data_IF_798058618170
#
_entry.id   IF_798058618170
#
_cell.length_a   1.000
_cell.length_b   1.000
_cell.length_c   1.000
_cell.angle_alpha   90.00
_cell.angle_beta   90.00
_cell.angle_gamma   90.00
#
_symmetry.space_group_name_H-M   'P 1'
#
loop_
_entity.id
_entity.type
_entity.pdbx_description
1 polymer ?
#
# COMPACT_ATOMS: atom_id res chain seq x y z
N UNK A 1 -9.89 0.63 6.32
CA UNK A 1 -9.59 1.95 7.54
C UNK A 1 -10.66 3.17 7.03
N UNK A 2 -10.63 3.30 5.39
CA UNK A 2 -11.90 4.20 4.95
C UNK A 2 -13.26 4.55 5.41
N UNK A 3 -13.62 3.11 5.51
CA UNK A 3 -15.03 2.71 5.19
C UNK A 3 -15.68 3.12 6.92
N UNK A 4 -15.29 2.58 8.13
CA UNK A 4 -14.95 3.15 9.35
C UNK A 4 -14.81 4.06 9.39
N UNK A 5 -14.13 5.18 8.61
CA UNK A 5 -13.95 6.43 8.68
C UNK A 5 -15.07 7.48 8.44
N UNK A 6 -15.85 7.14 7.29
CA UNK A 6 -16.76 7.51 6.56
C UNK A 6 -17.94 7.27 7.31
N UNK A 7 -17.95 5.99 8.12
CA UNK A 7 -19.17 5.67 8.60
C UNK A 7 -19.37 6.49 10.27
N UNK A 8 -18.15 6.57 10.33
CA UNK A 8 -18.40 7.47 11.89
C UNK A 8 -18.42 8.69 11.58
N UNK A 9 -17.93 9.25 10.52
CA UNK A 9 -17.92 11.43 10.02
C UNK A 9 -19.53 11.49 9.64
N UNK A 10 -20.46 10.23 9.34
CA UNK A 10 -21.36 10.30 9.04
C UNK A 10 -22.78 10.09 10.52
N UNK A 11 -22.24 8.94 11.18
CA UNK A 11 -23.26 8.98 12.39
C UNK A 11 -22.76 9.67 13.48
N UNK A 12 -21.60 10.01 13.85
CA UNK A 12 -20.65 10.85 14.97
C UNK A 12 -20.44 12.61 14.25
N UNK A 13 -19.39 12.85 14.71
CA UNK A 13 -18.35 14.00 14.58
C UNK A 13 -17.24 13.09 14.11
N UNK A 14 -16.37 13.92 13.33
CA UNK A 14 -14.53 14.35 13.03
C UNK A 14 -14.08 13.19 14.14
N UNK A 15 -14.56 14.25 15.27
CA UNK A 15 -13.66 13.95 16.61
C UNK A 15 -13.94 12.39 17.18
N UNK A 16 -14.75 11.64 16.73
CA UNK A 16 -15.34 9.76 16.83
C UNK A 16 -13.49 9.44 15.98
N UNK A 17 -13.77 9.79 15.22
CA UNK A 17 -12.41 8.81 14.56
C UNK A 17 -11.56 8.97 15.14
N UNK A 18 -10.90 10.23 15.61
CA UNK A 18 -9.26 10.20 16.18
C UNK A 18 -9.61 9.47 17.75
N UNK A 19 -10.71 9.66 18.39
CA UNK A 19 -11.45 8.35 19.48
C UNK A 19 -10.61 7.37 19.56
N UNK A 20 -11.90 6.37 18.56
CA UNK A 20 -11.23 5.66 17.71
C UNK A 20 -9.56 4.68 17.80
N UNK A 21 -9.06 6.09 16.67
CA UNK A 21 -7.78 5.17 16.35
C UNK A 21 -6.83 5.28 17.92
N UNK A 22 -7.11 6.24 18.69
CA UNK A 22 -6.98 6.08 20.03
C UNK A 22 -7.02 4.88 20.87
N UNK A 23 -8.63 4.52 21.07
CA UNK A 23 -8.91 3.58 21.52
C UNK A 23 -8.19 1.96 21.32
N UNK A 24 -8.33 1.37 19.66
CA UNK A 24 -7.14 0.84 18.55
C UNK A 24 -5.61 1.29 19.11
N UNK A 25 -5.43 2.08 19.47
CA UNK A 25 -3.76 2.41 19.86
C UNK A 25 -3.24 2.04 21.17
N UNK A 26 -4.25 2.07 21.81
CA UNK A 26 -4.09 1.73 23.17
C UNK A 26 -4.12 0.33 23.71
N UNK A 27 -5.29 -0.26 23.41
CA UNK A 27 -5.79 -1.84 23.19
C UNK A 27 -4.21 -2.40 22.44
N UNK A 28 -3.88 -1.97 21.40
CA UNK A 28 -2.61 -2.58 20.33
C UNK A 28 -1.27 -3.09 21.45
N UNK A 29 -1.07 -1.66 22.39
CA UNK A 29 -0.22 -1.45 23.31
C UNK A 29 -0.13 -2.12 24.49
N UNK A 30 -1.62 -2.85 24.94
CA UNK A 30 -1.46 -3.84 25.87
C UNK A 30 -1.16 -4.86 25.61
N UNK A 31 -0.32 -5.20 24.92
CA UNK A 31 -0.14 -7.17 24.75
C UNK A 31 1.34 -6.81 24.79
N UNK A 32 1.90 -5.54 24.00
CA UNK A 32 3.59 -5.05 24.08
C UNK A 32 3.72 -5.10 25.46
N UNK A 33 3.86 -5.07 26.37
CA UNK A 33 4.05 -5.19 28.31
C UNK A 33 4.37 -6.46 28.23
N UNK A 34 3.19 -7.54 27.79
CA UNK A 34 3.67 -8.84 28.29
C UNK A 34 4.67 -9.72 26.93
N UNK A 35 4.96 -8.95 26.09
CA UNK A 35 6.06 -9.55 25.30
C UNK A 35 7.44 -9.39 25.70
N UNK A 36 8.25 -10.52 26.03
CA UNK A 36 9.42 -10.76 26.82
C UNK A 36 10.11 -10.35 25.53
N UNK A 37 11.20 -9.94 25.94
CA UNK A 37 12.65 -9.12 24.86
C UNK A 37 13.15 -10.18 24.10
N UNK A 38 12.76 -10.45 22.88
CA UNK A 38 13.14 -11.76 22.34
C UNK A 38 15.07 -11.47 21.48
N UNK A 39 15.38 -10.27 21.69
CA UNK A 39 16.03 -9.93 21.57
C UNK A 39 17.55 -10.58 22.68
N UNK A 40 18.12 -11.37 21.30
CA UNK A 40 19.41 -12.27 21.75
C UNK A 40 20.60 -11.00 21.30
N UNK A 41 21.42 -10.81 22.65
CA UNK A 41 21.94 -9.78 22.66
C UNK A 41 22.77 -9.75 21.16
N UNK A 42 22.95 -8.84 20.67
CA UNK A 42 23.56 -9.01 19.13
C UNK A 42 25.32 -8.53 19.65
N UNK A 43 25.83 -10.14 19.32
CA UNK A 43 27.52 -10.45 19.68
C UNK A 43 28.17 -9.37 18.55
N UNK A 44 28.68 -7.92 19.14
CA UNK A 44 29.54 -6.91 18.99
C UNK A 44 30.33 -7.47 17.95
N UNK A 45 30.66 -8.17 17.29
CA UNK A 45 31.62 -8.92 16.33
C UNK A 45 31.65 -9.56 15.02
N UNK A 46 30.22 -8.68 13.95
CA UNK A 46 30.39 -8.88 12.67
C UNK A 46 29.95 -7.37 12.06
N UNK A 47 30.97 -7.11 11.51
CA UNK A 47 30.29 -5.82 10.30
C UNK A 47 29.13 -5.12 10.67
N UNK A 48 28.98 -4.14 11.29
CA UNK A 48 27.69 -3.45 11.48
C UNK A 48 27.55 -2.69 9.75
N UNK A 49 26.77 -3.08 9.09
CA UNK A 49 26.19 -2.65 8.07
C UNK A 49 25.58 -1.31 8.47
N UNK A 50 26.11 -0.51 7.86
CA UNK A 50 26.02 1.28 8.00
C UNK A 50 24.63 1.55 7.22
N UNK A 51 23.95 2.60 7.48
CA UNK A 51 22.99 2.88 6.95
C UNK A 51 23.55 3.62 5.64
N UNK A 52 24.86 4.06 5.16
CA UNK A 52 24.86 4.07 4.28
C UNK A 52 25.55 3.18 3.24
N UNK A 53 25.58 2.31 3.94
CA UNK A 53 26.35 0.79 2.60
C UNK A 53 24.79 0.30 2.05
N UNK A 54 23.79 0.33 3.02
CA UNK A 54 22.39 -0.02 2.66
C UNK A 54 22.12 1.58 1.39
N UNK A 55 22.08 2.40 1.55
CA UNK A 55 21.88 3.42 0.28
C UNK A 55 22.52 3.65 -0.64
N UNK A 56 23.75 3.04 -0.81
CA UNK A 56 24.96 2.47 -1.82
C UNK A 56 24.54 1.67 -2.55
N UNK A 57 23.84 0.52 -1.73
CA UNK A 57 23.59 -0.77 -3.15
C UNK A 57 22.45 0.22 -3.59
N UNK A 58 23.03 -0.18 -5.15
CA UNK A 58 21.79 -0.13 -6.50
C UNK A 58 20.79 -0.65 -6.30
N UNK A 59 20.71 -2.68 -5.80
CA UNK A 59 19.46 -3.08 -5.82
C UNK A 59 18.98 -2.46 -4.74
N UNK A 60 19.04 -2.32 -3.62
CA UNK A 60 18.32 -1.40 -2.39
C UNK A 60 17.76 0.09 -3.04
N UNK A 61 18.27 0.83 -3.81
CA UNK A 61 17.87 2.09 -4.15
C UNK A 61 16.69 1.59 -4.65
N UNK A 62 17.04 1.18 -6.08
CA UNK A 62 16.17 0.49 -7.32
C UNK A 62 14.71 0.13 -6.98
N UNK A 63 14.43 -1.04 -5.62
CA UNK A 63 13.43 -1.40 -5.21
C UNK A 63 12.70 -0.65 -4.04
N UNK A 64 13.73 0.27 -3.19
CA UNK A 64 13.06 1.53 -2.72
C UNK A 64 12.14 3.16 -3.63
N UNK A 65 12.74 2.89 -4.31
CA UNK A 65 12.44 4.21 -5.67
C UNK A 65 10.90 3.26 -5.85
N UNK A 66 11.01 2.08 -6.57
CA UNK A 66 9.54 1.51 -7.19
C UNK A 66 8.40 1.69 -5.68
N UNK A 67 8.71 1.30 -4.57
CA UNK A 67 7.86 0.93 -3.42
C UNK A 67 7.51 2.19 -3.61
N UNK A 68 8.33 3.62 -3.61
CA UNK A 68 8.14 4.63 -3.10
C UNK A 68 6.95 5.18 -4.14
N UNK A 69 7.61 5.18 -5.45
CA UNK A 69 6.19 5.80 -6.27
C UNK A 69 4.68 4.99 -6.60
N UNK A 70 4.79 3.26 -6.05
CA UNK A 70 3.78 2.82 -5.91
C UNK A 70 2.82 3.41 -4.97
N UNK A 71 3.84 3.61 -4.01
CA UNK A 71 2.84 4.22 -2.28
C UNK A 71 2.62 5.76 -3.04
N UNK A 72 3.31 6.51 -3.43
CA UNK A 72 2.59 7.81 -3.65
C UNK A 72 1.93 8.21 -4.59
N UNK A 73 1.57 6.85 -5.42
CA UNK A 73 0.61 6.86 -6.26
C UNK A 73 -0.85 6.78 -5.73
N UNK A 74 -0.85 5.48 -4.44
CA UNK A 74 -2.03 5.30 -4.00
C UNK A 74 -2.38 6.39 -3.08
N UNK A 75 -1.05 7.29 -2.43
CA UNK A 75 -1.78 8.02 -1.30
C UNK A 75 -1.72 9.45 -1.89
N UNK A 76 -1.76 9.77 -3.06
CA UNK A 76 -2.13 10.77 -4.30
C UNK A 76 -3.57 10.17 -3.98
N UNK A 77 -4.06 8.98 -4.41
CA UNK A 77 -5.37 8.64 -5.10
C UNK A 77 -6.39 8.87 -3.20
N UNK A 78 -5.69 7.86 -2.36
CA UNK A 78 -6.57 8.28 -1.24
C UNK A 78 -6.35 9.93 -0.54
N UNK A 79 -5.83 10.86 -0.95
CA UNK A 79 -5.87 12.12 -1.10
C UNK A 79 -6.99 13.07 -1.93
N UNK A 80 -7.19 12.95 -2.99
CA UNK A 80 -7.71 13.34 -4.06
C UNK A 80 -8.83 12.77 -4.25
N UNK A 81 -9.16 11.47 -4.38
CA UNK A 81 -10.15 10.89 -4.80
C UNK A 81 -11.69 11.49 -3.58
N UNK A 82 -11.49 12.18 -2.52
CA UNK A 82 -12.61 12.17 -1.70
C UNK A 82 -13.61 13.98 -2.50
N UNK A 83 -12.12 14.53 -2.94
CA UNK A 83 -12.51 15.91 -3.64
C UNK A 83 -13.20 15.73 -4.93
N UNK A 84 -12.40 14.73 -6.02
CA UNK A 84 -13.16 14.42 -7.04
C UNK A 84 -14.25 13.73 -6.91
N UNK A 85 -14.63 13.24 -6.64
CA UNK A 85 -15.63 12.01 -6.39
C UNK A 85 -17.04 13.14 -5.57
N UNK A 86 -16.27 14.06 -4.25
CA UNK A 86 -17.52 14.85 -3.86
C UNK A 86 -17.89 16.03 -4.97
N UNK A 87 -17.41 16.59 -5.71
CA UNK A 87 -17.40 17.54 -6.80
C UNK A 87 -18.41 16.78 -7.78
N UNK A 88 -17.91 15.29 -7.76
CA UNK A 88 -18.71 14.45 -8.72
C UNK A 88 -20.52 14.21 -8.07
N UNK A 89 -20.84 14.94 -7.03
CA UNK A 89 -21.69 15.15 -6.12
C UNK A 89 -21.92 13.52 -6.01
N UNK A 90 -21.09 12.80 -5.47
CA UNK A 90 -21.03 11.38 -4.34
C UNK A 90 -20.93 12.16 -3.11
N UNK A 91 -21.76 11.14 -2.26
CA UNK A 91 -21.91 11.25 -0.85
C UNK A 91 -20.72 10.75 -0.07
N UNK A 92 -20.44 11.32 0.97
CA UNK A 92 -19.17 10.86 1.62
C UNK A 92 -19.53 9.17 2.12
N UNK A 93 -20.51 8.81 2.28
CA UNK A 93 -20.70 7.31 2.26
C UNK A 93 -20.25 6.60 1.11
N UNK A 94 -20.63 6.86 -0.15
CA UNK A 94 -20.63 6.63 -1.17
C UNK A 94 -19.37 6.21 -1.48
N UNK A 95 -18.44 7.36 -1.40
CA UNK A 95 -17.00 7.67 -1.47
C UNK A 95 -16.08 6.33 -0.29
N UNK A 96 -16.54 6.35 0.87
CA UNK A 96 -16.29 5.54 1.99
C UNK A 96 -16.31 3.98 1.03
N UNK A 97 -17.31 3.54 0.80
CA UNK A 97 -17.83 2.63 -0.11
C UNK A 97 -16.66 1.96 -1.37
N UNK A 98 -16.42 3.15 -2.17
CA UNK A 98 -15.64 2.84 -3.08
C UNK A 98 -14.43 2.55 -2.61
N UNK A 99 -13.98 2.22 -1.87
CA UNK A 99 -12.55 1.69 -1.56
C UNK A 99 -12.60 0.39 -0.90
N UNK A 100 -13.77 -0.61 -1.09
CA UNK A 100 -13.80 -1.79 -0.66
C UNK A 100 -13.40 -2.75 -1.70
N UNK A 101 -14.05 -2.39 -3.04
CA UNK A 101 -13.21 -3.30 -4.20
C UNK A 101 -11.57 -2.96 -4.12
N UNK A 102 -11.04 -1.62 -3.96
CA UNK A 102 -10.04 -1.46 -4.07
C UNK A 102 -8.83 -2.26 -3.09
N UNK A 103 -9.64 -2.15 -1.94
CA UNK A 103 -9.02 -3.18 -0.71
C UNK A 103 -9.19 -4.46 -1.38
N UNK A 104 -9.99 -5.18 -1.87
CA UNK A 104 -10.24 -6.51 -2.40
C UNK A 104 -9.57 -6.60 -3.07
N UNK A 105 -9.48 -5.88 -4.21
CA UNK A 105 -8.61 -5.92 -5.17
C UNK A 105 -6.40 -5.77 -4.66
N UNK A 106 -6.17 -5.17 -3.76
CA UNK A 106 -5.17 -4.94 -3.26
C UNK A 106 -4.59 -6.14 -2.72
N UNK A 107 -6.07 -7.16 -1.81
CA UNK A 107 -5.52 -8.72 -1.31
C UNK A 107 -5.37 -9.64 -2.26
N UNK A 108 -6.37 -9.92 -3.43
CA UNK A 108 -6.09 -10.29 -4.56
C UNK A 108 -4.77 -10.66 -4.69
N UNK A 109 -4.30 -9.12 -5.09
CA UNK A 109 -2.93 -8.95 -5.70
C UNK A 109 -1.96 -9.61 -4.62
N UNK A 110 -1.84 -9.56 -3.50
CA UNK A 110 -1.24 -10.08 -2.62
C UNK A 110 -0.86 -11.74 -2.55
N UNK A 111 -2.59 -12.11 -2.42
CA UNK A 111 -2.65 -13.35 -2.70
C UNK A 111 -2.04 -14.20 -3.73
N UNK A 112 -2.20 -13.69 -5.13
CA UNK A 112 -2.18 -13.96 -6.19
C UNK A 112 -0.76 -13.67 -6.04
N UNK A 113 0.22 -12.73 -5.98
CA UNK A 113 1.53 -12.98 -5.93
C UNK A 113 1.96 -14.11 -5.38
N UNK A 114 1.53 -14.38 -4.17
CA UNK A 114 1.64 -15.80 -3.05
C UNK A 114 2.17 -17.43 -3.96
N UNK A 115 0.82 -17.16 -4.43
CA UNK A 115 0.67 -18.18 -5.49
C UNK A 115 1.52 -18.17 -6.70
N UNK A 116 1.79 -17.00 -7.41
CA UNK A 116 2.96 -17.23 -8.60
C UNK A 116 4.20 -17.07 -8.37
N UNK A 117 4.54 -16.48 -7.05
CA UNK A 117 5.82 -17.35 -6.78
C UNK A 117 6.28 -18.49 -6.03
N UNK A 118 5.49 -19.35 -5.89
CA UNK A 118 5.56 -20.72 -5.65
C UNK A 118 5.93 -21.24 -7.76
N UNK A 119 5.67 -20.55 -8.59
CA UNK A 119 5.44 -21.07 -9.82
C UNK A 119 7.17 -19.89 -10.29
N UNK A 120 7.23 -19.04 -10.40
CA UNK A 120 8.14 -17.76 -11.08
C UNK A 120 8.47 -17.06 -9.96
N UNK A 121 10.17 -16.56 -10.37
CA UNK A 121 10.86 -15.33 -9.88
C UNK A 121 10.74 -14.82 -9.17
N UNK A 122 10.41 -14.11 -8.22
CA UNK A 122 10.17 -12.34 -8.29
C UNK A 122 10.76 -11.19 -9.10
N UNK A 123 11.87 -12.06 -9.68
CA UNK A 123 13.03 -10.91 -10.84
C UNK A 123 11.82 -10.87 -12.19
N UNK A 124 11.38 -12.32 -11.90
CA UNK A 124 10.86 -12.00 -13.54
C UNK A 124 9.24 -11.98 -13.61
N UNK A 125 8.95 -11.74 -12.26
CA UNK A 125 7.33 -11.33 -12.42
C UNK A 125 6.86 -9.65 -12.15
N UNK A 126 8.25 -8.80 -11.42
CA UNK A 126 7.99 -7.92 -10.83
C UNK A 126 8.16 -6.82 -12.46
N UNK A 127 8.70 -6.94 -13.26
CA UNK A 127 8.51 -6.22 -14.51
C UNK A 127 7.26 -5.95 -15.59
N UNK A 128 6.47 -7.57 -15.12
CA UNK A 128 4.94 -7.77 -15.61
C UNK A 128 4.23 -6.56 -14.79
N UNK A 129 4.05 -6.64 -13.64
CA UNK A 129 3.77 -5.99 -12.48
C UNK A 129 4.03 -4.73 -12.59
N UNK A 130 5.30 -4.01 -12.95
CA UNK A 130 5.10 -2.93 -12.84
C UNK A 130 4.59 -2.64 -14.73
N UNK A 131 4.49 -3.14 -15.14
CA UNK A 131 4.04 -2.79 -16.47
C UNK A 131 2.88 -2.42 -16.51
N UNK A 132 1.71 -3.79 -15.60
CA UNK A 132 0.80 -3.36 -15.40
C UNK A 132 0.17 -2.08 -14.56
N UNK A 133 1.29 -1.86 -13.70
CA UNK A 133 1.37 -0.51 -12.82
C UNK A 133 1.36 0.76 -13.60
N UNK A 134 2.08 0.81 -14.72
CA UNK A 134 2.08 1.97 -15.48
C UNK A 134 0.81 2.32 -16.32
N UNK A 135 0.37 0.92 -17.09
CA UNK A 135 -0.89 1.19 -17.62
C UNK A 135 -2.15 1.70 -16.83
N UNK A 136 -2.36 1.16 -15.44
CA UNK A 136 -3.18 1.13 -14.72
C UNK A 136 -3.04 2.34 -14.46
N UNK A 137 -1.84 3.40 -14.16
CA UNK A 137 -1.74 4.82 -14.23
C UNK A 137 -1.96 5.80 -15.44
N UNK A 138 -1.87 5.15 -16.25
CA UNK A 138 -1.89 5.83 -17.64
C UNK A 138 -3.56 6.04 -17.53
N UNK A 139 -3.81 4.94 -17.52
CA UNK A 139 -5.60 4.71 -17.79
C UNK A 139 -6.32 5.79 -16.90
N UNK A 140 -6.07 5.53 -15.57
CA UNK A 140 -6.88 6.42 -14.49
C UNK A 140 -6.56 7.85 -15.01
N UNK A 141 -5.09 8.22 -15.38
CA UNK A 141 -4.90 9.80 -16.08
C UNK A 141 -5.72 10.02 -17.56
N UNK A 142 -5.67 9.09 -18.15
CA UNK A 142 -6.80 9.18 -19.23
C UNK A 142 -7.89 9.51 -19.05
N UNK A 143 -8.79 8.75 -17.84
CA UNK A 143 -10.08 8.66 -17.70
C UNK A 143 -10.63 10.73 -17.21
N UNK A 144 -8.89 11.23 -16.75
CA UNK A 144 -9.39 12.75 -16.31
C UNK A 144 -10.05 13.87 -17.85
N UNK A 145 -9.59 13.21 -18.88
CA UNK A 145 -9.82 13.84 -19.61
C UNK A 145 -11.22 13.55 -20.28
N UNK A 146 -12.17 12.68 -19.90
CA UNK A 146 -13.72 12.03 -20.31
C UNK A 146 -14.81 13.12 -19.81
N UNK A 147 -15.30 13.86 -20.32
CA UNK A 147 -16.08 14.65 -19.62
C UNK A 147 -17.34 14.42 -19.18
N UNK A 148 -17.66 13.05 -19.03
CA UNK A 148 -18.48 12.15 -18.29
C UNK A 148 -18.09 10.76 -17.55
N UNK A 149 -17.25 11.18 -16.97
CA UNK A 149 -16.79 9.92 -16.33
C UNK A 149 -17.66 9.46 -14.89
N UNK A 150 -18.12 7.62 -15.52
CA UNK A 150 -18.82 7.24 -14.55
C UNK A 150 -18.08 6.96 -13.32
N UNK A 151 -18.34 6.87 -11.92
CA UNK A 151 -17.63 5.76 -10.79
C UNK A 151 -16.75 5.16 -11.18
N UNK A 152 -17.65 3.87 -11.88
CA UNK A 152 -16.53 2.96 -12.07
C UNK A 152 -15.96 2.86 -13.34
N UNK A 153 -15.73 3.87 -14.29
CA UNK A 153 -14.66 3.86 -14.69
C UNK A 153 -13.75 4.72 -14.65
N UNK A 154 -13.54 5.17 -13.46
CA UNK A 154 -12.36 5.43 -12.56
C UNK A 154 -11.83 4.77 -11.39
N UNK A 155 -12.57 3.66 -10.96
CA UNK A 155 -12.86 2.09 -9.89
C UNK A 155 -11.65 1.08 -10.93
N UNK A 156 -12.23 1.06 -12.07
CA UNK A 156 -11.46 -0.42 -12.61
C UNK A 156 -10.11 0.08 -12.90
N UNK A 157 -9.05 1.19 -13.47
CA UNK A 157 -8.19 1.54 -13.45
C UNK A 157 -7.33 1.26 -12.10
N UNK A 158 -7.90 1.90 -11.05
CA UNK A 158 -7.55 2.05 -9.67
C UNK A 158 -7.69 0.95 -9.13
N UNK A 159 -8.37 -0.29 -9.34
CA UNK A 159 -9.07 -1.83 -8.54
C UNK A 159 -7.65 -2.53 -9.72
N UNK A 160 -7.13 -1.97 -10.90
CA UNK A 160 -6.02 -2.87 -11.34
C UNK A 160 -4.58 -2.60 -10.89
N UNK A 161 -4.50 -0.91 -10.41
CA UNK A 161 -3.28 -0.31 -9.80
C UNK A 161 -3.32 -1.13 -8.27
N UNK A 162 -4.49 -1.38 -7.96
CA UNK A 162 -4.19 -2.28 -6.57
C UNK A 162 -3.74 -3.25 -6.39
N UNK A 163 -4.46 -4.16 -7.16
CA UNK A 163 -3.86 -5.59 -7.70
C UNK A 163 -2.69 -5.73 -7.68
N UNK A 164 -1.41 -4.83 -9.17
CA UNK A 164 -0.17 -4.79 -8.82
C UNK A 164 0.41 -4.68 -7.95
N UNK A 165 0.11 -3.28 -6.64
CA UNK A 165 0.61 -2.72 -5.72
C UNK A 165 0.40 -3.74 -4.48
N UNK A 166 -0.26 -4.56 -4.34
CA UNK A 166 -0.44 -6.04 -3.72
C UNK A 166 0.66 -6.80 -4.01
N UNK A 167 1.05 -7.20 -5.24
CA UNK A 167 1.89 -8.13 -5.78
C UNK A 167 3.04 -6.95 -5.63
N UNK A 168 3.05 -6.33 -6.14
CA UNK A 168 4.74 -5.46 -6.17
C UNK A 168 5.53 -4.97 -4.46
N UNK A 169 4.20 -5.00 -3.75
CA UNK A 169 5.49 -4.68 -2.49
C UNK A 169 6.20 -5.82 -1.43
N UNK A 170 5.57 -7.00 -1.51
CA UNK A 170 6.12 -8.08 -1.06
C UNK A 170 7.31 -8.65 -1.86
N UNK A 171 7.22 -8.25 -3.23
CA UNK A 171 8.78 -9.20 -3.79
C UNK A 171 10.31 -7.44 -3.98
N UNK A 172 9.22 -5.97 -3.63
CA UNK A 172 10.48 -5.36 -3.91
C UNK A 172 10.96 -5.43 -2.22
N UNK A 173 10.10 -5.52 -1.38
CA UNK A 173 10.68 -5.90 0.07
C UNK A 173 11.36 -6.78 0.21
N UNK A 174 11.21 -7.94 -0.21
CA UNK A 174 11.77 -9.29 -0.08
C UNK A 174 13.32 -8.93 -1.15
N UNK A 175 12.96 -8.60 -2.26
CA UNK A 175 14.54 -8.20 -2.68
C UNK A 175 15.45 -7.04 -2.51
N UNK A 176 15.09 -6.23 -1.56
CA UNK A 176 15.93 -4.59 -0.98
C UNK A 176 16.76 -5.63 0.19
N UNK A 177 16.03 -6.57 0.67
CA UNK A 177 16.48 -6.87 2.31
C UNK A 177 17.45 -8.42 1.62
N UNK A 178 17.65 -8.46 0.50
CA UNK A 178 17.91 -10.33 0.13
C UNK A 178 19.73 -9.56 0.19
N UNK A 179 20.31 -8.65 -0.47
CA UNK A 179 21.87 -8.38 0.01
C UNK A 179 22.32 -8.27 1.37
N UNK A 180 20.86 -8.03 2.58
CA UNK A 180 21.84 -7.83 3.81
C UNK A 180 21.06 -8.89 5.14
N UNK A 181 21.29 -9.93 4.45
CA UNK A 181 20.90 -11.48 5.59
C UNK A 181 20.99 -11.19 7.03
N UNK A 182 21.62 -10.25 7.27
CA UNK A 182 21.99 -9.79 8.73
C UNK A 182 20.77 -8.79 9.65
N UNK A 183 20.44 -8.13 8.65
CA UNK A 183 19.36 -6.88 8.65
C UNK A 183 18.09 -7.09 8.95
N UNK A 184 17.33 -8.23 9.18
CA UNK A 184 16.66 -8.85 9.47
C UNK A 184 16.51 -9.35 10.89
#
# INVERSE_FOLDING_TARGET
APLLGSWLLVHFSWQAIFATLFAITVVLILPIFWLKPTTKARNNSQDGLTFTDLLRSKTYRGNVLIYAACSASFFAWLTGSPFILSEMGYSPAVIGLSYVPQTIAFLIGGYGCRAALQKWQGKQLLPWLLVLFAVSVIATWAAGFISHVSLVEILIPFCVMAIANGAIYPIVVAQALRPFPHAT
#
